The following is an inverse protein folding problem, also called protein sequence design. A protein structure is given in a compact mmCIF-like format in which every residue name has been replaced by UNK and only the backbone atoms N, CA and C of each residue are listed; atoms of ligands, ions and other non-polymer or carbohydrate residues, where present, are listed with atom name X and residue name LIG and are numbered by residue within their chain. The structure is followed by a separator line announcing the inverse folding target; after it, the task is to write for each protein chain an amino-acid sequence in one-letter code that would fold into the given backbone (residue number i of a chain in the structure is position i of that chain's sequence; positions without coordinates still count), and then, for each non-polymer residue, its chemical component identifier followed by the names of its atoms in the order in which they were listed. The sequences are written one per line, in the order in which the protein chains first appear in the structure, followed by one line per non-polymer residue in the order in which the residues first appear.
data_IF_501107532603
#
_entry.id   IF_501107532603
#
_cell.length_a   1.000
_cell.length_b   1.000
_cell.length_c   1.000
_cell.angle_alpha   90.00
_cell.angle_beta   90.00
_cell.angle_gamma   90.00
#
_symmetry.space_group_name_H-M   'P 1'
#
loop_
_entity.id
_entity.type
_entity.pdbx_description
1 polymer ?
#
# COMPACT_ATOMS: atom_id res chain seq x y z
N UNK A 1 -74.43 -9.07 -42.76
CA UNK A 1 -73.10 -8.53 -43.25
C UNK A 1 -71.82 -8.33 -42.47
N UNK A 2 -71.28 -8.72 -41.82
CA UNK A 2 -70.25 -8.34 -41.02
C UNK A 2 -70.26 -7.46 -39.53
N UNK A 3 -70.25 -7.75 -38.47
CA UNK A 3 -69.25 -7.64 -37.03
C UNK A 3 -69.35 -8.24 -35.81
N UNK A 4 -69.31 -9.12 -35.56
CA UNK A 4 -69.13 -10.08 -34.30
C UNK A 4 -67.74 -10.61 -34.10
N UNK A 5 -66.47 -9.69 -34.22
CA UNK A 5 -65.41 -10.41 -34.06
C UNK A 5 -64.12 -9.12 -33.36
N UNK A 6 -64.71 -8.36 -32.34
CA UNK A 6 -63.77 -7.37 -32.24
C UNK A 6 -63.38 -6.95 -30.38
N UNK A 7 -64.13 -7.73 -29.60
CA UNK A 7 -64.06 -7.97 -27.98
C UNK A 7 -63.16 -8.79 -27.47
N UNK A 8 -63.03 -10.08 -28.35
CA UNK A 8 -61.61 -11.17 -27.67
C UNK A 8 -60.46 -10.22 -28.29
N UNK A 9 -60.30 -9.61 -29.30
CA UNK A 9 -59.14 -9.09 -30.38
C UNK A 9 -58.60 -8.12 -29.48
N UNK A 10 -59.50 -7.88 -29.02
CA UNK A 10 -58.84 -6.01 -27.37
C UNK A 10 -58.85 -6.10 -26.24
N UNK A 11 -59.27 -7.31 -25.71
CA UNK A 11 -58.88 -7.92 -24.37
C UNK A 11 -57.42 -8.66 -24.98
N UNK A 12 -57.05 -9.47 -25.90
CA UNK A 12 -55.59 -9.67 -26.14
C UNK A 12 -54.50 -8.99 -26.52
N UNK A 13 -55.45 -7.76 -26.78
CA UNK A 13 -53.99 -6.98 -26.86
C UNK A 13 -53.81 -6.36 -25.77
N UNK A 14 -54.94 -5.94 -24.83
CA UNK A 14 -54.71 -5.30 -23.35
C UNK A 14 -53.82 -5.98 -22.88
N UNK A 15 -53.81 -7.32 -22.51
CA UNK A 15 -52.96 -8.35 -22.32
C UNK A 15 -51.98 -8.25 -22.43
N UNK A 16 -51.60 -8.38 -24.05
CA UNK A 16 -50.17 -8.18 -24.31
C UNK A 16 -49.48 -6.73 -24.14
N UNK A 17 -50.29 -5.49 -24.13
CA UNK A 17 -50.05 -4.50 -23.98
C UNK A 17 -48.83 -4.79 -22.19
N UNK A 18 -50.27 -5.17 -21.61
CA UNK A 18 -49.69 -5.38 -20.05
C UNK A 18 -48.41 -6.02 -19.57
N UNK A 19 -48.48 -7.34 -20.44
CA UNK A 19 -47.49 -8.32 -20.33
C UNK A 19 -45.99 -7.88 -21.24
N UNK A 20 -46.17 -7.05 -21.79
CA UNK A 20 -45.05 -6.14 -22.48
C UNK A 20 -44.55 -5.20 -21.86
N UNK A 21 -45.12 -4.27 -20.87
CA UNK A 21 -44.86 -3.65 -20.23
C UNK A 21 -44.30 -4.13 -18.58
N UNK A 22 -44.47 -5.17 -18.35
CA UNK A 22 -44.10 -5.72 -17.32
C UNK A 22 -42.62 -6.33 -17.89
N UNK A 23 -42.80 -6.56 -19.24
CA UNK A 23 -41.24 -7.13 -19.64
C UNK A 23 -40.54 -6.27 -19.79
N UNK A 24 -40.60 -5.03 -19.86
CA UNK A 24 -39.85 -4.14 -20.33
C UNK A 24 -39.18 -3.38 -18.78
N UNK A 25 -40.32 -3.61 -17.98
CA UNK A 25 -39.94 -3.25 -16.24
C UNK A 25 -38.47 -3.87 -15.68
N UNK A 26 -38.26 -5.01 -15.81
CA UNK A 26 -37.23 -6.19 -15.70
C UNK A 26 -35.81 -6.01 -16.44
N UNK A 27 -36.29 -5.39 -17.50
CA UNK A 27 -34.72 -4.96 -17.94
C UNK A 27 -33.92 -3.89 -17.36
N UNK A 28 -34.37 -3.23 -16.41
CA UNK A 28 -33.84 -1.87 -15.73
C UNK A 28 -32.56 -2.28 -15.36
N UNK A 29 -32.30 -3.34 -14.25
CA UNK A 29 -31.41 -3.84 -13.24
C UNK A 29 -30.53 -4.35 -13.92
N UNK A 30 -29.53 -4.13 -15.18
CA UNK A 30 -28.03 -4.07 -15.19
C UNK A 30 -27.69 -3.57 -14.25
N UNK A 31 -27.01 -4.12 -12.90
CA UNK A 31 -25.56 -3.50 -12.08
C UNK A 31 -25.00 -2.92 -12.92
N UNK A 32 -24.27 -2.24 -13.06
CA UNK A 32 -22.68 -1.99 -13.94
C UNK A 32 -21.78 -1.95 -13.06
N UNK A 33 -21.30 -3.44 -13.10
CA UNK A 33 -20.38 -4.42 -12.30
C UNK A 33 -18.80 -3.24 -12.75
N UNK A 34 -18.19 -2.54 -11.63
CA UNK A 34 -17.00 -1.75 -11.89
C UNK A 34 -15.98 -2.87 -12.44
N UNK A 35 -15.66 -2.38 -13.56
CA UNK A 35 -14.38 -3.17 -14.48
C UNK A 35 -12.61 -2.11 -14.01
N UNK A 36 -12.84 -2.09 -12.94
CA UNK A 36 -11.94 -0.98 -12.37
C UNK A 36 -11.84 -0.96 -10.97
N UNK A 37 -10.94 -1.09 -10.57
CA UNK A 37 -10.60 -1.34 -8.98
C UNK A 37 -10.28 0.61 -8.87
N UNK A 38 -11.29 1.57 -7.30
CA UNK A 38 -11.39 2.66 -7.15
C UNK A 38 -9.70 2.83 -6.69
N UNK A 39 -9.77 4.12 -6.90
CA UNK A 39 -8.36 4.47 -6.70
C UNK A 39 -7.90 4.65 -4.89
N UNK A 40 -6.75 4.81 -4.63
CA UNK A 40 -6.53 4.25 -3.19
C UNK A 40 -6.45 6.09 -2.19
N UNK A 41 -7.34 6.47 -1.16
CA UNK A 41 -6.90 7.44 -0.39
C UNK A 41 -5.32 7.96 -1.05
N UNK A 42 -5.91 9.23 -0.86
CA UNK A 42 -4.69 10.54 -0.87
C UNK A 42 -3.60 10.03 0.15
N UNK A 43 -2.34 9.82 0.16
CA UNK A 43 -1.61 9.71 1.21
C UNK A 43 -0.70 10.58 1.12
N UNK A 44 0.56 11.44 2.15
CA UNK A 44 1.44 12.25 2.20
C UNK A 44 2.66 11.31 2.05
N UNK A 45 3.90 11.19 1.09
CA UNK A 45 5.26 10.63 0.65
C UNK A 45 6.00 10.94 2.41
N UNK A 46 5.90 10.55 3.47
CA UNK A 46 6.43 11.12 4.64
C UNK A 46 7.18 12.26 4.51
N UNK A 47 8.01 12.22 5.48
CA UNK A 47 8.70 13.38 5.67
C UNK A 47 10.32 13.81 5.01
N UNK A 48 10.84 13.19 3.66
CA UNK A 48 12.06 12.82 3.25
C UNK A 48 11.39 13.58 1.60
N UNK A 49 12.50 13.56 0.85
CA UNK A 49 13.70 13.10 1.20
C UNK A 49 14.88 13.99 1.52
N UNK A 50 15.48 13.58 2.23
CA UNK A 50 16.70 14.54 3.34
C UNK A 50 17.70 14.33 2.56
N UNK A 51 18.54 15.49 2.48
CA UNK A 51 19.43 15.83 1.72
C UNK A 51 20.59 14.86 2.25
N UNK A 52 21.07 14.68 3.46
CA UNK A 52 21.51 13.68 4.98
C UNK A 52 20.83 13.60 5.86
N UNK A 53 20.44 11.69 6.31
CA UNK A 53 19.68 11.49 6.93
C UNK A 53 21.21 10.50 8.22
N UNK A 54 20.80 10.62 9.17
CA UNK A 54 21.57 9.91 10.16
C UNK A 54 20.42 9.27 11.21
N UNK A 55 20.70 8.25 11.17
CA UNK A 55 19.62 7.34 12.24
C UNK A 55 20.53 7.41 12.97
N UNK A 56 20.27 7.75 14.69
CA UNK A 56 21.16 6.87 15.98
C UNK A 56 20.93 6.05 16.72
N UNK A 57 22.08 5.45 17.00
CA UNK A 57 22.15 4.54 18.49
C UNK A 57 21.05 3.11 18.07
N UNK A 58 20.55 2.56 16.88
CA UNK A 58 19.28 1.39 16.59
C UNK A 58 21.03 -0.21 16.73
N UNK A 59 19.54 -1.09 16.48
CA UNK A 59 20.56 -2.73 16.67
C UNK A 59 20.28 -3.00 15.52
N UNK A 60 21.53 -3.60 14.40
CA UNK A 60 21.11 -3.61 13.11
C UNK A 60 21.09 -5.39 12.87
N UNK A 61 20.25 -5.55 12.12
CA UNK A 61 20.73 -7.10 11.78
C UNK A 61 20.64 -7.36 10.71
N UNK A 62 22.09 -7.39 10.04
CA UNK A 62 21.98 -7.34 8.56
C UNK A 62 21.83 -8.42 7.54
N UNK A 63 20.78 -9.50 7.66
CA UNK A 63 20.48 -10.41 7.52
C UNK A 63 21.86 -11.85 7.00
N UNK A 64 22.88 -11.19 7.31
CA UNK A 64 24.17 -12.49 7.25
C UNK A 64 23.94 -13.63 7.82
N UNK A 65 22.62 -14.00 9.07
CA UNK A 65 23.11 -14.50 9.64
C UNK A 65 23.43 -14.52 10.94
N UNK A 66 24.49 -13.51 11.00
CA UNK A 66 25.56 -13.27 12.29
C UNK A 66 24.18 -12.45 13.30
N UNK A 67 24.81 -12.48 14.44
CA UNK A 67 24.69 -11.77 15.84
C UNK A 67 23.84 -10.21 15.51
N UNK A 68 22.71 -9.86 16.28
CA UNK A 68 22.55 -8.33 15.93
C UNK A 68 23.94 -7.60 16.62
N UNK A 69 24.07 -6.70 16.10
CA UNK A 69 25.36 -5.68 16.12
C UNK A 69 24.39 -4.34 16.56
N UNK A 70 25.06 -3.95 17.74
CA UNK A 70 24.60 -2.15 17.81
C UNK A 70 24.89 -1.77 19.60
N UNK A 71 24.81 -0.10 20.00
CA UNK A 71 24.19 0.39 18.85
C UNK A 71 25.41 0.81 17.58
N UNK A 72 24.82 1.09 16.68
CA UNK A 72 24.69 1.79 15.30
C UNK A 72 24.47 2.83 15.10
N UNK A 73 25.06 4.11 14.12
CA UNK A 73 24.24 5.05 13.57
C UNK A 73 24.72 4.55 12.16
N UNK A 74 23.93 4.67 11.52
CA UNK A 74 23.61 4.72 9.98
C UNK A 74 23.24 6.46 9.51
N UNK A 75 24.25 6.62 8.44
CA UNK A 75 24.14 7.98 7.42
C UNK A 75 23.58 7.51 6.14
N UNK A 76 22.52 8.02 5.54
CA UNK A 76 21.72 8.03 4.50
C UNK A 76 22.01 9.44 3.43
N UNK A 77 22.64 8.95 2.63
CA UNK A 77 22.31 10.86 1.68
C UNK A 77 21.87 10.23 0.17
N UNK A 78 21.23 10.77 -0.32
CA UNK A 78 20.65 10.68 -1.94
C UNK A 78 20.26 9.09 -2.33
N UNK A 79 19.25 8.70 -1.08
CA UNK A 79 19.02 7.40 -1.26
C UNK A 79 20.18 6.28 -0.92
N UNK A 80 20.97 6.62 -0.58
CA UNK A 80 22.20 5.54 -0.50
C UNK A 80 22.16 5.29 1.08
N UNK A 81 22.92 4.24 1.01
CA UNK A 81 23.55 3.87 2.80
C UNK A 81 25.02 4.45 2.17
N UNK A 82 25.47 5.25 2.85
CA UNK A 82 26.96 5.95 2.76
C UNK A 82 27.57 4.83 3.74
N UNK A 83 27.62 4.89 5.14
CA UNK A 83 27.99 4.88 6.62
C UNK A 83 27.83 3.85 6.90
N UNK A 84 27.65 2.93 7.79
CA UNK A 84 27.48 2.13 9.15
C UNK A 84 28.54 2.20 9.98
N UNK A 85 28.40 3.11 11.73
CA UNK A 85 28.99 2.84 12.16
C UNK A 85 29.04 2.34 13.52
N UNK A 86 29.40 1.73 13.72
CA UNK A 86 29.37 0.79 15.30
C UNK A 86 29.71 2.44 16.48
N UNK A 87 28.69 2.29 17.44
CA UNK A 87 29.00 3.84 18.69
C UNK A 87 29.40 3.53 19.84
N UNK A 88 29.31 2.03 20.12
CA UNK A 88 29.33 1.25 21.07
C UNK A 88 28.75 -0.22 21.40
N UNK A 89 28.21 -0.58 23.24
CA UNK A 89 27.89 -1.41 23.41
C UNK A 89 27.05 -1.19 24.05
N UNK A 90 25.59 -2.30 24.27
CA UNK A 90 24.32 -1.37 24.94
C UNK A 90 24.16 -1.45 26.26
N UNK A 91 23.50 -0.60 26.69
CA UNK A 91 24.02 -0.22 28.32
C UNK A 91 25.19 0.54 28.96
N UNK A 92 26.50 1.26 27.69
CA UNK A 92 27.16 1.72 28.03
C UNK A 92 27.31 2.99 27.36
N UNK A 93 27.71 3.99 28.24
CA UNK A 93 27.79 5.46 27.66
C UNK A 93 28.83 5.57 26.84
N UNK A 94 27.57 6.30 25.13
CA UNK A 94 28.36 6.60 24.41
C UNK A 94 29.15 7.82 24.11
N UNK A 95 30.22 7.54 23.23
CA UNK A 95 31.06 8.50 23.24
C UNK A 95 30.85 9.39 22.26
N UNK A 96 30.33 10.77 22.16
CA UNK A 96 29.67 11.79 21.37
C UNK A 96 30.56 12.14 20.25
N UNK A 97 32.09 12.47 20.04
CA UNK A 97 33.31 12.54 19.73
C UNK A 97 33.41 11.31 18.87
N UNK A 98 32.43 9.92 18.77
CA UNK A 98 32.83 8.71 18.10
C UNK A 98 31.76 8.75 16.87
N UNK A 99 31.06 9.46 17.33
CA UNK A 99 29.72 9.22 16.17
C UNK A 99 29.83 10.00 15.38
N UNK A 100 29.23 9.82 14.30
CA UNK A 100 29.16 10.80 12.99
C UNK A 100 28.93 12.12 13.58
N UNK A 101 29.41 13.61 13.22
CA UNK A 101 29.23 14.78 13.62
C UNK A 101 27.59 14.91 12.68
N UNK A 102 26.54 16.10 12.98
CA UNK A 102 25.57 16.10 12.26
C UNK A 102 25.83 17.79 11.55
N UNK A 103 25.88 17.91 10.08
CA UNK A 103 25.61 19.16 9.89
C UNK A 103 24.09 19.63 10.36
N UNK A 104 24.37 21.12 9.95
CA UNK A 104 23.12 22.35 10.39
C UNK A 104 21.86 21.89 9.57
N UNK A 105 22.10 21.32 8.43
CA UNK A 105 20.94 21.05 7.27
C UNK A 105 20.89 19.09 7.79
N UNK A 106 21.72 18.81 8.61
CA UNK A 106 21.26 16.81 8.23
C UNK A 106 20.13 16.55 9.04
N UNK A 107 18.96 15.75 9.05
CA UNK A 107 18.00 15.08 9.78
C UNK A 107 18.69 13.85 10.59
N UNK A 108 18.38 14.24 12.17
CA UNK A 108 18.81 13.39 12.91
C UNK A 108 17.67 12.57 13.28
N UNK A 109 17.35 11.38 13.15
CA UNK A 109 16.67 10.53 13.84
C UNK A 109 16.85 9.44 15.15
N UNK A 110 16.86 9.64 16.63
CA UNK A 110 17.37 8.89 17.44
C UNK A 110 16.32 7.42 17.04
N UNK A 111 16.68 6.15 17.24
CA UNK A 111 15.95 4.93 17.27
C UNK A 111 16.51 4.40 18.16
N UNK A 112 17.26 4.72 18.85
CA UNK A 112 17.59 3.72 20.41
C UNK A 112 16.26 2.91 21.23
N UNK A 113 17.08 1.66 20.95
CA UNK A 113 16.17 0.59 21.17
C UNK A 113 15.37 -0.06 20.17
N UNK A 114 15.53 0.29 19.32
CA UNK A 114 14.75 0.28 17.69
C UNK A 114 15.96 -1.23 17.06
N UNK A 115 14.73 -1.65 16.10
CA UNK A 115 15.99 -2.75 15.30
C UNK A 115 15.85 -2.27 13.93
N UNK A 116 16.93 -2.38 13.57
CA UNK A 116 17.17 -1.71 11.84
C UNK A 116 17.44 -3.38 11.00
N UNK A 117 16.27 -3.50 10.09
CA UNK A 117 16.64 -4.55 9.28
C UNK A 117 16.51 -4.21 8.07
N UNK A 118 16.89 -4.89 6.93
CA UNK A 118 16.87 -4.50 5.40
C UNK A 118 15.37 -4.76 5.06
N UNK A 119 15.04 -4.21 4.26
CA UNK A 119 14.27 -4.11 3.72
C UNK A 119 13.07 -5.48 3.23
N UNK A 120 11.92 -5.69 3.43
CA UNK A 120 11.62 -7.16 3.51
C UNK A 120 11.56 -7.47 1.34
N UNK A 121 11.89 -8.53 1.40
CA UNK A 121 12.22 -8.94 -0.21
C UNK A 121 10.79 -9.90 -0.38
N UNK A 122 9.58 -9.50 -1.13
CA UNK A 122 8.88 -10.57 -1.39
C UNK A 122 9.42 -11.09 -2.97
N UNK A 123 9.44 -12.21 -2.91
CA UNK A 123 9.82 -13.25 -4.35
C UNK A 123 8.40 -13.52 -4.89
N UNK A 124 7.33 -13.86 -4.49
CA UNK A 124 6.24 -14.25 -5.04
C UNK A 124 5.13 -13.61 -4.64
N UNK A 125 4.59 -12.61 -4.90
CA UNK A 125 3.63 -12.09 -5.19
C UNK A 125 2.11 -12.20 -5.76
N UNK A 126 1.45 -12.69 -5.79
CA UNK A 126 0.21 -12.22 -6.74
C UNK A 126 -0.49 -11.02 -6.87
N UNK A 127 -0.52 -10.17 -7.77
CA UNK A 127 -1.45 -8.80 -7.96
C UNK A 127 -2.61 -9.78 -8.21
N UNK A 128 -3.87 -9.85 -7.77
CA UNK A 128 -4.67 -10.53 -8.30
C UNK A 128 -5.80 -9.60 -9.02
N UNK A 129 -7.08 -9.76 -9.57
CA UNK A 129 -8.08 -8.90 -10.10
C UNK A 129 -8.87 -8.59 -9.05
N UNK A 130 -9.98 -7.73 -10.27
CA UNK A 130 -10.74 -7.22 -9.46
C UNK A 130 -11.54 -7.77 -7.89
N UNK A 131 -11.38 -9.15 -8.69
CA UNK A 131 -11.76 -9.83 -7.34
C UNK A 131 -10.83 -10.41 -6.11
N UNK A 132 -9.72 -9.81 -6.14
CA UNK A 132 -8.49 -9.94 -4.91
C UNK A 132 -7.48 -8.72 -4.37
N UNK A 133 -7.49 -7.70 -5.69
CA UNK A 133 -7.02 -6.35 -5.49
C UNK A 133 -7.89 -5.14 -4.70
N UNK A 134 -7.50 -4.92 -3.50
CA UNK A 134 -8.16 -3.45 -2.81
C UNK A 134 -7.11 -2.86 -3.61
N UNK A 135 -7.10 -1.45 -3.80
CA UNK A 135 -6.49 -0.41 -4.44
C UNK A 135 -4.78 -0.38 -3.32
N UNK A 136 -4.83 -0.61 -2.07
CA UNK A 136 -3.83 -0.78 -1.37
C UNK A 136 -2.75 -1.85 -1.41
N UNK A 137 -2.72 -2.32 -2.28
CA UNK A 137 -1.81 -3.68 -2.53
C UNK A 137 -0.62 -2.93 -2.35
N UNK A 138 0.00 -1.69 -2.61
CA UNK A 138 1.40 -1.10 -2.48
C UNK A 138 1.31 -0.87 -0.96
N UNK A 139 0.39 -0.32 -0.96
CA UNK A 139 0.17 0.77 0.89
C UNK A 139 0.32 -0.78 2.05
N UNK A 140 -0.59 -1.52 1.83
CA UNK A 140 -0.21 -3.12 2.68
C UNK A 140 0.75 -3.28 2.86
N UNK A 141 1.69 -3.39 1.60
CA UNK A 141 2.60 -3.76 0.92
C UNK A 141 4.25 -3.05 1.80
N UNK A 142 4.27 -2.08 1.89
CA UNK A 142 5.08 -0.74 2.89
C UNK A 142 4.73 -0.60 4.45
N UNK A 143 3.47 -0.63 4.57
CA UNK A 143 3.09 -0.66 5.96
C UNK A 143 3.79 -1.94 6.32
N UNK A 144 4.02 -2.92 5.76
CA UNK A 144 4.36 -4.54 6.28
C UNK A 144 5.85 -4.70 6.68
N UNK A 145 6.69 -3.08 5.99
CA UNK A 145 7.97 -3.23 5.84
C UNK A 145 8.49 -3.97 4.44
N UNK A 146 8.01 -4.29 3.53
CA UNK A 146 8.35 -4.74 2.11
C UNK A 146 8.59 -3.77 1.12
N UNK A 147 9.93 -3.56 1.07
CA UNK A 147 10.25 -2.51 0.08
C UNK A 147 10.88 -3.16 -1.58
N UNK A 148 10.34 -4.15 -1.90
CA UNK A 148 10.86 -4.79 -3.48
C UNK A 148 9.07 -5.25 -3.93
N UNK A 149 9.13 -4.84 -5.03
CA UNK A 149 7.80 -5.44 -5.94
C UNK A 149 8.48 -6.08 -6.88
N UNK A 150 7.62 -7.21 -7.42
CA UNK A 150 7.83 -7.64 -8.67
C UNK A 150 8.13 -6.47 -10.24
#
# INVERSE_FOLDING_TARGET
MKQARSSKFRRSFKTAIVALSLLSGTILLAEDVPRSIPEAPPRNEGEGPFSRLILRGGTLIDGTGAPAIGPVDIIVEGNRIVDIKNVGVPGVPIDAEKRPQAGAEDRELNIEGMYILPGLIDMHGHIGGLDHVTANFWVVHFECGRTTSK
#
